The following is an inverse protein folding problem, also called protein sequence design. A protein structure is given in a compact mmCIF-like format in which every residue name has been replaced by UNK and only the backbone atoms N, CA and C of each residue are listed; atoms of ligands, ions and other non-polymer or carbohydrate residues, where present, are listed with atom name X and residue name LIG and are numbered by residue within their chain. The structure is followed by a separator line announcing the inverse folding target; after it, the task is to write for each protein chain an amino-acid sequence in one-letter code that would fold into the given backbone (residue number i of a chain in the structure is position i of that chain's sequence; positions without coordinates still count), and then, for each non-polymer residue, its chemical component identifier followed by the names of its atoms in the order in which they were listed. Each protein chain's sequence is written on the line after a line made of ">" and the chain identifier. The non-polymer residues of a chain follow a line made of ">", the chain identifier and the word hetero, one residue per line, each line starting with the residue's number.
data_IF_525018494344
#
_entry.id   IF_525018494344
#
_cell.length_a   1.000
_cell.length_b   1.000
_cell.length_c   1.000
_cell.angle_alpha   90.00
_cell.angle_beta   90.00
_cell.angle_gamma   90.00
#
_symmetry.space_group_name_H-M   'P 1'
#
loop_
_entity.id
_entity.type
_entity.pdbx_description
1 polymer ?
#
# COMPACT_ATOMS: atom_id res chain seq x y z
N UNK A 1 -39.81 10.15 -9.65
CA UNK A 1 -39.95 10.65 -11.13
C UNK A 1 -38.56 11.46 -11.91
N UNK A 2 -37.72 12.09 -11.26
CA UNK A 2 -36.13 12.29 -12.13
C UNK A 2 -35.59 11.58 -12.00
N UNK A 3 -35.58 10.31 -11.67
CA UNK A 3 -34.16 9.20 -11.65
C UNK A 3 -34.51 8.30 -12.42
N UNK A 4 -36.17 8.15 -12.60
CA UNK A 4 -37.05 7.15 -13.87
C UNK A 4 -36.75 7.84 -15.11
N UNK A 5 -36.90 9.03 -15.23
CA UNK A 5 -36.32 9.49 -16.73
C UNK A 5 -35.12 9.59 -17.01
N UNK A 6 -34.11 9.38 -16.05
CA UNK A 6 -32.70 9.59 -16.30
C UNK A 6 -32.88 7.60 -16.94
N UNK A 7 -33.33 6.74 -16.39
CA UNK A 7 -33.48 5.71 -17.18
C UNK A 7 -33.59 5.62 -18.67
N UNK A 8 -34.64 6.22 -18.50
CA UNK A 8 -35.56 5.94 -19.90
C UNK A 8 -34.34 7.22 -20.82
N UNK A 9 -33.68 7.84 -20.46
CA UNK A 9 -32.72 8.79 -21.23
C UNK A 9 -31.67 8.04 -21.90
N UNK A 10 -30.98 6.90 -20.53
CA UNK A 10 -30.04 6.40 -21.30
C UNK A 10 -30.16 5.32 -21.84
N UNK A 11 -31.28 4.24 -22.08
CA UNK A 11 -31.78 3.52 -22.46
C UNK A 11 -31.83 4.02 -24.33
N UNK A 12 -32.44 5.09 -24.18
CA UNK A 12 -32.73 6.09 -25.39
C UNK A 12 -31.52 6.92 -26.21
N UNK A 13 -30.21 7.02 -25.34
CA UNK A 13 -28.80 7.06 -26.13
C UNK A 13 -28.09 6.68 -26.70
N UNK A 14 -28.90 4.66 -26.37
CA UNK A 14 -28.01 3.81 -26.65
C UNK A 14 -27.97 3.30 -28.52
N UNK A 15 -29.90 3.82 -28.95
CA UNK A 15 -30.34 3.88 -29.77
C UNK A 15 -30.37 5.19 -31.26
N UNK A 16 -29.11 6.12 -31.14
CA UNK A 16 -29.22 6.93 -31.86
C UNK A 16 -28.00 7.33 -33.33
N UNK A 17 -27.55 5.33 -33.76
CA UNK A 17 -27.22 6.01 -35.18
C UNK A 17 -27.20 5.46 -35.94
N UNK A 18 -28.86 6.09 -36.61
CA UNK A 18 -28.93 5.38 -37.93
C UNK A 18 -29.88 5.62 -38.63
N UNK A 19 -29.57 7.17 -39.32
CA UNK A 19 -30.70 7.34 -40.07
C UNK A 19 -31.20 6.77 -41.07
N UNK A 20 -32.77 6.45 -41.21
CA UNK A 20 -33.69 6.04 -41.60
C UNK A 20 -34.57 6.69 -42.25
N UNK A 21 -35.35 6.80 -43.42
CA UNK A 21 -36.87 6.94 -44.04
C UNK A 21 -37.66 7.09 -43.47
N UNK A 22 -38.46 7.76 -43.22
CA UNK A 22 -40.09 7.83 -42.97
C UNK A 22 -40.47 7.19 -43.81
N UNK A 23 -41.24 5.58 -43.34
CA UNK A 23 -42.33 4.88 -43.45
C UNK A 23 -43.26 5.09 -42.66
N UNK A 24 -44.87 5.30 -42.74
CA UNK A 24 -45.08 4.82 -41.82
C UNK A 24 -45.48 3.59 -40.59
N UNK A 25 -44.77 2.80 -40.26
CA UNK A 25 -44.92 1.66 -39.35
C UNK A 25 -45.52 1.70 -37.95
N UNK A 26 -46.15 0.96 -38.00
CA UNK A 26 -46.94 0.66 -36.34
C UNK A 26 -45.66 0.68 -35.16
N UNK A 27 -46.60 1.33 -34.65
CA UNK A 27 -45.30 2.00 -33.14
C UNK A 27 -44.75 0.43 -32.64
N UNK A 28 -43.20 0.45 -33.05
CA UNK A 28 -42.32 -0.80 -32.29
C UNK A 28 -42.91 -0.68 -31.36
N UNK A 29 -42.84 -2.11 -30.07
CA UNK A 29 -43.33 -2.26 -29.34
C UNK A 29 -41.74 -1.48 -28.52
N UNK A 30 -42.47 -1.09 -27.04
CA UNK A 30 -40.94 -0.52 -26.09
C UNK A 30 -40.63 -1.15 -25.69
N UNK A 31 -39.48 -1.20 -25.63
CA UNK A 31 -38.84 -2.27 -25.33
C UNK A 31 -39.06 -2.64 -23.60
N UNK A 32 -38.79 -3.56 -22.92
CA UNK A 32 -39.21 -4.16 -21.78
C UNK A 32 -38.44 -3.61 -21.20
N UNK A 33 -38.41 -3.61 -19.72
CA UNK A 33 -37.36 -2.43 -18.74
C UNK A 33 -36.17 -3.36 -18.68
N UNK A 34 -35.24 -3.24 -18.58
CA UNK A 34 -33.79 -4.23 -18.61
C UNK A 34 -33.76 -4.54 -17.38
N UNK A 35 -33.82 -6.28 -17.21
CA UNK A 35 -33.92 -7.00 -15.86
C UNK A 35 -32.34 -6.60 -14.93
N UNK A 36 -32.62 -7.16 -13.52
CA UNK A 36 -31.75 -6.69 -12.73
C UNK A 36 -30.03 -7.29 -13.29
N UNK A 37 -29.98 -8.40 -13.69
CA UNK A 37 -28.90 -9.20 -14.64
C UNK A 37 -28.00 -8.56 -15.32
N UNK A 38 -29.29 -7.66 -16.41
CA UNK A 38 -28.63 -6.68 -17.27
C UNK A 38 -28.04 -5.32 -16.81
N UNK A 39 -28.97 -4.84 -15.69
CA UNK A 39 -28.45 -3.40 -15.09
C UNK A 39 -27.02 -3.73 -14.35
N UNK A 40 -26.29 -5.02 -13.87
CA UNK A 40 -25.75 -5.62 -13.01
C UNK A 40 -24.35 -5.72 -14.08
N UNK A 41 -24.61 -6.39 -15.31
CA UNK A 41 -23.61 -6.79 -16.27
C UNK A 41 -22.72 -4.98 -17.15
N UNK A 42 -23.95 -4.61 -17.37
CA UNK A 42 -23.41 -2.77 -17.53
C UNK A 42 -22.97 -1.93 -16.74
N UNK A 43 -23.37 -2.66 -15.73
CA UNK A 43 -22.87 -1.40 -14.33
C UNK A 43 -21.24 -2.09 -13.60
N UNK A 44 -21.42 -3.57 -14.65
CA UNK A 44 -19.86 -3.93 -13.70
C UNK A 44 -18.93 -3.60 -15.17
N UNK A 45 -19.51 -3.40 -16.62
CA UNK A 45 -18.57 -3.01 -17.40
C UNK A 45 -17.82 -1.53 -17.42
N UNK A 46 -19.26 -0.60 -17.38
CA UNK A 46 -19.01 0.51 -17.08
C UNK A 46 -17.89 0.83 -16.06
N UNK A 47 -17.99 0.21 -14.65
CA UNK A 47 -17.32 0.22 -13.85
C UNK A 47 -15.68 -0.21 -14.34
N UNK A 48 -15.53 -1.23 -14.99
CA UNK A 48 -14.19 -1.91 -15.35
C UNK A 48 -13.67 -0.93 -16.21
N UNK A 49 -14.19 0.27 -17.03
CA UNK A 49 -14.13 1.24 -18.04
C UNK A 49 -13.58 2.32 -17.55
N UNK A 50 -13.37 2.30 -16.39
CA UNK A 50 -13.71 3.58 -15.11
C UNK A 50 -15.04 5.16 -15.42
N UNK A 51 -15.51 4.49 -15.46
CA UNK A 51 -16.81 5.12 -16.00
C UNK A 51 -17.58 4.92 -14.68
N UNK A 52 -17.44 5.69 -13.34
CA UNK A 52 -17.82 5.03 -12.36
C UNK A 52 -19.14 5.92 -12.13
N UNK A 53 -19.17 6.76 -12.53
CA UNK A 53 -20.76 7.57 -12.35
C UNK A 53 -22.28 7.27 -13.04
N UNK A 54 -21.62 6.47 -14.43
CA UNK A 54 -22.76 5.42 -14.71
C UNK A 54 -23.08 4.21 -14.48
N UNK A 55 -21.74 3.57 -14.24
CA UNK A 55 -22.06 2.34 -13.20
C UNK A 55 -22.31 2.75 -11.88
N UNK A 56 -22.52 3.56 -11.07
CA UNK A 56 -23.62 4.27 -9.74
C UNK A 56 -24.40 4.24 -9.94
N UNK A 57 -25.53 5.11 -11.30
CA UNK A 57 -27.00 5.22 -11.77
C UNK A 57 -27.39 3.44 -11.90
N UNK A 58 -26.63 2.62 -12.69
CA UNK A 58 -27.08 1.31 -12.88
C UNK A 58 -27.05 0.41 -12.04
N UNK A 59 -26.25 0.48 -10.93
CA UNK A 59 -26.54 -0.13 -9.22
C UNK A 59 -27.72 0.42 -8.40
N UNK A 60 -27.25 1.53 -8.40
CA UNK A 60 -28.90 2.31 -8.22
C UNK A 60 -29.93 1.74 -8.71
N UNK A 61 -30.45 1.73 -9.65
CA UNK A 61 -31.34 1.30 -10.59
C UNK A 61 -31.69 -0.55 -10.36
N UNK A 62 -30.37 -0.98 -9.98
CA UNK A 62 -30.66 -2.48 -9.43
C UNK A 62 -31.11 -2.82 -8.48
N UNK A 63 -30.62 -2.10 -7.32
CA UNK A 63 -31.39 -1.87 -6.06
C UNK A 63 -32.34 -1.13 -5.24
N UNK A 64 -32.88 -0.25 -6.88
CA UNK A 64 -34.37 0.18 -6.80
C UNK A 64 -35.37 -1.08 -7.32
N UNK A 65 -34.76 -2.03 -7.57
CA UNK A 65 -35.67 -3.37 -8.54
C UNK A 65 -35.41 -4.34 -7.27
N UNK A 66 -34.26 -4.29 -6.43
CA UNK A 66 -33.94 -5.87 -6.08
C UNK A 66 -33.22 -5.04 -4.47
N UNK A 67 -33.73 -4.32 -3.84
CA UNK A 67 -33.53 -3.93 -2.57
C UNK A 67 -32.44 -4.46 -1.89
N UNK A 68 -32.30 -5.89 -1.33
CA UNK A 68 -31.26 -6.67 -0.72
C UNK A 68 -30.43 -7.54 -2.21
N UNK A 69 -29.82 -7.20 -3.07
CA UNK A 69 -29.23 -7.45 -4.38
C UNK A 69 -27.90 -7.17 -3.55
N UNK A 70 -26.75 -8.38 -3.25
CA UNK A 70 -26.12 -8.07 -2.37
C UNK A 70 -24.38 -7.81 -3.58
N UNK A 71 -24.68 -8.34 -4.50
CA UNK A 71 -23.67 -7.84 -6.12
C UNK A 71 -23.55 -6.21 -6.46
N UNK A 72 -24.95 -5.62 -6.77
CA UNK A 72 -25.56 -4.23 -6.67
C UNK A 72 -25.00 -3.36 -5.64
N UNK A 73 -25.38 -3.60 -4.48
CA UNK A 73 -24.79 -2.83 -2.72
C UNK A 73 -22.82 -2.93 -3.07
N UNK A 74 -23.03 -4.27 -3.29
CA UNK A 74 -20.95 -4.01 -3.44
C UNK A 74 -20.64 -3.03 -4.22
N UNK A 75 -21.23 -3.37 -5.38
CA UNK A 75 -20.93 -2.68 -6.49
C UNK A 75 -20.61 -0.81 -6.74
N UNK A 76 -21.92 -1.00 -6.08
CA UNK A 76 -22.29 0.89 -5.68
C UNK A 76 -21.22 1.43 -4.63
N UNK A 77 -21.03 0.30 -3.83
CA UNK A 77 -20.20 0.86 -2.49
C UNK A 77 -18.88 1.26 -2.83
N UNK A 78 -17.94 -0.05 -4.27
CA UNK A 78 -16.68 0.49 -4.78
C UNK A 78 -16.82 1.45 -5.37
N UNK A 79 -17.77 1.66 -6.54
CA UNK A 79 -17.80 2.84 -6.94
C UNK A 79 -18.46 4.58 -6.36
N UNK A 80 -19.01 4.65 -5.53
CA UNK A 80 -18.91 5.52 -4.32
C UNK A 80 -17.62 5.60 -4.22
N UNK A 81 -16.24 4.54 -3.63
CA UNK A 81 -15.09 4.99 -3.46
C UNK A 81 -13.84 5.36 -4.38
N UNK A 82 -14.19 4.54 -5.92
CA UNK A 82 -13.65 5.01 -6.78
C UNK A 82 -14.15 6.82 -7.30
N UNK A 83 -15.11 7.40 -7.34
CA UNK A 83 -15.64 8.50 -7.13
C UNK A 83 -15.22 9.72 -5.76
N UNK A 84 -14.87 8.78 -5.00
CA UNK A 84 -14.15 9.79 -3.95
C UNK A 84 -15.05 10.19 -2.35
N UNK A 85 -16.67 9.71 -3.23
CA UNK A 85 -17.87 9.67 -2.27
C UNK A 85 -17.64 8.81 -1.00
N UNK A 86 -16.41 8.64 -0.70
CA UNK A 86 -15.67 7.94 0.42
C UNK A 86 -17.42 7.47 2.10
N UNK A 87 -17.77 8.99 2.40
CA UNK A 87 -18.83 8.51 3.23
C UNK A 87 -20.17 7.88 2.85
N UNK A 88 -20.72 8.24 1.52
CA UNK A 88 -21.42 6.55 0.96
C UNK A 88 -21.07 5.18 0.41
N UNK A 89 -19.60 5.47 0.21
CA UNK A 89 -18.96 4.27 0.30
C UNK A 89 -18.75 3.39 1.51
N UNK A 90 -18.72 3.76 2.12
CA UNK A 90 -18.75 3.29 3.78
C UNK A 90 -20.36 2.66 4.69
N UNK A 91 -21.43 3.20 4.55
CA UNK A 91 -22.40 3.29 4.62
C UNK A 91 -22.91 2.30 3.90
N UNK A 92 -23.09 2.19 2.13
CA UNK A 92 -23.16 1.40 1.40
C UNK A 92 -22.38 -0.12 1.79
N UNK A 93 -21.06 -0.39 1.69
CA UNK A 93 -20.64 -1.19 2.03
C UNK A 93 -20.69 -2.01 3.80
N UNK A 94 -20.85 -1.19 4.31
CA UNK A 94 -21.66 -2.09 5.50
C UNK A 94 -22.82 -2.66 5.52
N UNK A 95 -24.18 -1.58 4.74
CA UNK A 95 -25.38 -2.70 4.39
C UNK A 95 -25.03 -3.59 3.32
N UNK A 96 -24.12 -3.75 2.62
CA UNK A 96 -23.46 -4.86 1.97
C UNK A 96 -23.10 -6.13 2.62
N UNK A 97 -21.93 -5.85 4.02
CA UNK A 97 -21.81 -6.50 4.80
C UNK A 97 -22.28 -7.39 5.64
N UNK A 98 -23.61 -6.38 5.86
CA UNK A 98 -24.89 -6.96 6.86
C UNK A 98 -25.81 -8.28 5.71
N UNK A 99 -25.68 -7.98 4.72
CA UNK A 99 -26.16 -8.83 3.85
C UNK A 99 -25.57 -10.27 3.62
N UNK A 100 -24.21 -10.12 3.58
CA UNK A 100 -22.80 -10.94 3.50
C UNK A 100 -21.56 -11.06 4.05
N UNK A 101 -21.58 -11.50 5.33
CA UNK A 101 -19.87 -10.95 6.20
C UNK A 101 -18.46 -11.87 5.25
N UNK A 102 -19.09 -12.03 3.98
CA UNK A 102 -17.61 -12.72 3.20
C UNK A 102 -16.32 -11.72 3.74
N UNK A 103 -15.36 -12.25 3.62
CA UNK A 103 -14.06 -11.84 3.86
C UNK A 103 -13.67 -10.94 2.50
N UNK A 104 -14.36 -10.54 1.31
CA UNK A 104 -14.38 -10.00 0.29
C UNK A 104 -14.97 -9.02 0.79
N UNK A 105 -16.40 -8.80 1.14
CA UNK A 105 -17.05 -7.78 1.56
C UNK A 105 -16.26 -6.76 2.59
N UNK A 106 -15.42 -7.75 3.59
CA UNK A 106 -15.00 -7.63 4.79
C UNK A 106 -13.82 -6.17 4.38
N UNK A 107 -13.11 -6.42 3.25
CA UNK A 107 -11.93 -6.35 2.48
C UNK A 107 -12.28 -5.05 2.11
N UNK A 108 -13.64 -4.64 1.21
CA UNK A 108 -13.92 -3.74 0.82
C UNK A 108 -14.27 -2.54 1.78
N UNK A 109 -14.82 -2.88 2.76
CA UNK A 109 -15.30 -2.28 3.44
C UNK A 109 -14.07 -1.17 4.43
N UNK A 110 -13.25 -2.17 4.88
CA UNK A 110 -11.87 -1.74 5.33
C UNK A 110 -11.38 -0.96 4.54
N UNK A 111 -11.23 -1.01 2.75
CA UNK A 111 -10.56 0.26 2.68
C UNK A 111 -11.61 1.45 2.25
N UNK A 112 -13.03 1.24 2.28
CA UNK A 112 -13.53 2.50 2.53
C UNK A 112 -13.71 3.46 3.45
N UNK A 113 -13.55 2.62 5.23
CA UNK A 113 -13.09 3.53 6.14
C UNK A 113 -11.76 3.85 6.14
N UNK A 114 -10.91 3.26 5.46
CA UNK A 114 -9.45 3.97 5.33
C UNK A 114 -9.83 5.05 4.41
N UNK A 115 -10.26 4.99 3.04
CA UNK A 115 -10.14 6.16 2.16
C UNK A 115 -11.55 7.05 2.50
N UNK A 116 -11.82 7.20 3.52
CA UNK A 116 -12.66 8.15 5.04
C UNK A 116 -12.19 8.66 5.53
N UNK A 117 -11.18 8.12 6.15
CA UNK A 117 -10.22 8.88 7.04
C UNK A 117 -10.31 8.37 8.60
N UNK A 118 -11.11 6.70 8.69
CA UNK A 118 -11.87 6.47 9.78
C UNK A 118 -11.15 5.54 10.52
N UNK A 119 -9.67 5.62 10.35
CA UNK A 119 -8.41 4.47 10.51
C UNK A 119 -9.03 3.65 11.72
N UNK A 120 -9.77 4.46 12.99
CA UNK A 120 -9.35 3.84 14.06
C UNK A 120 -10.68 2.45 13.99
N UNK A 121 -11.76 3.26 12.93
CA UNK A 121 -13.06 1.96 12.74
C UNK A 121 -12.61 1.65 11.98
N UNK A 122 -11.17 1.86 10.99
CA UNK A 122 -11.04 0.13 10.09
C UNK A 122 -10.05 -0.74 10.51
N UNK A 123 -9.30 -0.39 11.60
CA UNK A 123 -8.28 -1.07 12.85
C UNK A 123 -9.37 -1.69 13.59
N UNK A 124 -9.80 -1.56 14.25
CA UNK A 124 -11.11 -2.12 15.64
C UNK A 124 -11.62 -3.34 14.48
N UNK A 125 -12.35 -2.94 13.36
CA UNK A 125 -13.25 -3.85 12.16
C UNK A 125 -12.21 -5.32 11.56
N UNK A 126 -11.03 -4.24 11.47
CA UNK A 126 -10.24 -5.42 11.01
C UNK A 126 -9.09 -6.50 11.94
N UNK A 127 -9.36 -5.70 13.59
CA UNK A 127 -8.91 -6.69 14.31
C UNK A 127 -9.39 -7.49 14.70
N UNK A 128 -10.56 -7.26 15.02
CA UNK A 128 -11.79 -8.90 15.06
C UNK A 128 -11.87 -9.99 13.86
N UNK A 129 -11.14 -9.26 12.90
CA UNK A 129 -11.73 -10.44 11.87
C UNK A 129 -10.01 -10.97 11.61
N UNK A 130 -8.93 -10.00 11.80
CA UNK A 130 -7.66 -10.79 11.83
C UNK A 130 -7.05 -11.83 12.74
N UNK A 131 -7.42 -11.74 14.06
CA UNK A 131 -7.30 -12.87 14.87
C UNK A 131 -6.14 -12.79 15.63
N UNK A 132 -5.85 -11.49 15.73
CA UNK A 132 -3.71 -12.12 16.15
C UNK A 132 -3.05 -12.80 14.72
N UNK A 133 -3.81 -12.94 13.50
CA UNK A 133 -2.85 -14.01 12.62
C UNK A 133 -3.18 -14.74 12.39
N UNK A 134 -4.42 -15.03 12.71
CA UNK A 134 -5.39 -16.62 12.72
C UNK A 134 -6.21 -16.56 11.63
N UNK A 135 -6.73 -15.04 11.51
CA UNK A 135 -7.80 -14.51 10.45
C UNK A 135 -7.06 -14.58 9.14
N UNK A 136 -7.96 -13.57 8.61
CA UNK A 136 -7.84 -13.95 7.07
C UNK A 136 -6.78 -12.74 6.73
N UNK A 137 -6.07 -12.90 5.82
CA UNK A 137 -4.58 -12.18 5.26
C UNK A 137 -5.40 -11.01 4.68
N UNK A 138 -6.60 -10.54 4.34
CA UNK A 138 -7.24 -9.08 3.49
C UNK A 138 -7.38 -8.28 4.66
N UNK A 139 -7.58 -8.98 6.10
CA UNK A 139 -7.89 -7.95 7.14
C UNK A 139 -7.24 -7.51 8.25
N UNK A 140 -5.51 -8.54 8.10
CA UNK A 140 -4.41 -8.37 8.18
C UNK A 140 -4.12 -7.27 7.13
N UNK A 141 -3.88 -7.24 5.61
CA UNK A 141 -3.38 -6.12 5.44
C UNK A 141 -4.25 -4.67 5.51
N UNK A 142 -5.31 -5.04 5.48
CA UNK A 142 -6.29 -3.67 6.32
C UNK A 142 -5.93 -3.00 7.51
N UNK A 143 -5.79 -4.30 8.69
CA UNK A 143 -5.32 -3.36 10.02
C UNK A 143 -4.13 -2.60 9.74
N UNK A 144 -2.95 -3.22 8.88
CA UNK A 144 -1.49 -3.24 8.63
C UNK A 144 -2.01 -1.46 8.26
N UNK A 145 -2.70 -1.64 7.11
CA UNK A 145 -2.70 0.00 6.53
C UNK A 145 -3.29 1.38 7.60
N UNK A 146 -4.26 0.75 8.49
CA UNK A 146 -4.92 1.60 9.21
C UNK A 146 -3.79 1.80 9.99
N UNK A 147 -3.18 0.87 10.98
CA UNK A 147 -2.04 1.01 11.93
C UNK A 147 -0.70 2.23 11.28
N UNK A 148 -0.60 2.28 10.16
CA UNK A 148 0.45 2.76 9.43
C UNK A 148 -0.19 4.34 9.31
N UNK A 149 -1.40 4.55 9.09
CA UNK A 149 -2.54 5.81 8.63
C UNK A 149 -2.05 6.51 9.94
N UNK A 150 -2.51 6.27 11.08
CA UNK A 150 -2.26 6.31 12.39
C UNK A 150 -0.82 6.52 12.72
N UNK A 151 -0.16 5.87 12.25
CA UNK A 151 1.77 6.32 12.90
C UNK A 151 1.93 5.46 13.92
N UNK A 152 0.90 4.45 14.05
CA UNK A 152 1.73 3.35 14.89
C UNK A 152 2.73 2.24 14.00
N UNK A 153 3.60 2.67 14.31
CA UNK A 153 4.78 2.23 13.51
C UNK A 153 5.41 0.90 13.60
N UNK A 154 5.26 1.13 15.21
CA UNK A 154 5.57 -0.19 16.60
C UNK A 154 4.95 -1.22 15.32
N UNK A 155 3.72 -1.31 16.20
CA UNK A 155 2.42 -2.20 15.93
C UNK A 155 2.18 -2.90 14.74
N UNK A 156 2.63 -2.05 13.32
CA UNK A 156 2.70 -2.31 12.18
C UNK A 156 3.66 -3.46 11.64
N UNK A 157 5.01 -2.87 12.40
CA UNK A 157 6.57 -3.62 12.18
C UNK A 157 5.90 -5.11 12.47
N UNK A 158 5.46 -5.13 13.97
CA UNK A 158 5.35 -6.49 14.05
C UNK A 158 4.14 -7.40 13.41
N UNK A 159 3.43 -7.08 12.89
CA UNK A 159 2.21 -7.59 12.17
C UNK A 159 3.48 -8.09 10.98
N UNK A 160 4.31 -7.11 10.40
CA UNK A 160 5.10 -8.10 9.26
C UNK A 160 5.82 -8.87 9.47
N UNK A 161 5.89 -9.49 11.10
CA UNK A 161 6.80 -10.59 11.63
C UNK A 161 5.74 -11.75 11.18
N UNK A 162 4.60 -11.62 11.26
CA UNK A 162 3.49 -12.81 11.01
C UNK A 162 3.62 -13.26 9.94
N UNK A 163 4.46 -14.85 9.29
CA UNK A 163 4.64 -15.10 8.35
C UNK A 163 3.75 -15.50 7.02
N UNK A 164 2.24 -15.76 7.36
CA UNK A 164 1.73 -15.67 6.50
C UNK A 164 1.47 -14.75 5.97
N UNK A 165 0.89 -13.81 6.77
CA UNK A 165 1.05 -11.86 6.18
C UNK A 165 1.63 -11.73 5.58
N UNK A 166 3.34 -11.90 5.56
CA UNK A 166 4.25 -11.47 4.97
C UNK A 166 3.93 -12.46 3.56
N UNK A 167 4.41 -13.88 3.71
CA UNK A 167 3.96 -14.29 2.34
C UNK A 167 2.72 -14.03 1.26
N UNK A 168 1.65 -13.54 2.19
CA UNK A 168 0.60 -13.07 1.08
C UNK A 168 0.82 -11.58 0.43
N UNK A 169 1.45 -10.78 1.54
CA UNK A 169 2.04 -9.52 1.06
C UNK A 169 2.73 -9.87 -0.56
N UNK A 170 3.44 -10.77 -0.10
CA UNK A 170 4.51 -10.89 -1.47
C UNK A 170 3.67 -11.43 -2.55
N UNK A 171 2.57 -11.76 -2.81
CA UNK A 171 2.06 -12.82 -3.39
C UNK A 171 0.36 -12.23 -3.59
N UNK A 172 0.27 -11.25 -2.95
CA UNK A 172 -0.65 -10.84 -3.39
C UNK A 172 -0.42 -9.59 -4.31
N UNK A 173 -1.65 -9.80 -5.68
CA UNK A 173 -1.66 -8.23 -6.91
C UNK A 173 -2.21 -7.22 -5.88
N UNK A 174 -1.22 -6.08 -5.53
CA UNK A 174 -1.84 -5.21 -4.42
C UNK A 174 -1.08 -3.92 -5.47
N UNK A 175 -1.03 -4.15 -6.82
CA UNK A 175 -0.59 -3.28 -7.33
C UNK A 175 0.74 -3.26 -7.21
N UNK A 176 1.36 -1.74 -7.86
CA UNK A 176 2.45 -0.79 -6.94
C UNK A 176 2.71 -1.09 -5.46
N UNK A 177 1.54 -0.23 -5.06
CA UNK A 177 1.10 -0.01 -3.61
C UNK A 177 -0.43 0.09 -3.27
N UNK A 178 -0.07 -0.52 -1.92
CA UNK A 178 -1.88 0.27 -1.16
C UNK A 178 -1.05 1.84 -0.79
N UNK A 179 -2.01 2.90 -1.07
CA UNK A 179 -1.61 3.76 -0.41
C UNK A 179 -2.92 4.41 -0.04
N UNK A 180 -2.38 4.78 1.08
CA UNK A 180 -3.49 6.08 1.86
C UNK A 180 -2.42 7.75 2.35
N UNK A 181 -3.19 8.51 1.69
CA UNK A 181 -2.90 9.66 1.50
C UNK A 181 -3.47 10.52 0.67
N UNK A 182 -3.30 11.76 0.22
CA UNK A 182 -3.46 12.83 -0.98
C UNK A 182 -3.21 12.37 -2.10
N UNK A 183 -3.93 12.67 -2.82
CA UNK A 183 -3.39 12.56 -4.62
C UNK A 183 -3.38 14.35 -4.97
N UNK A 184 -2.68 14.44 -5.79
CA UNK A 184 -2.58 15.79 -6.86
C UNK A 184 -3.85 15.77 -7.95
N UNK A 185 -4.01 16.93 -8.75
CA UNK A 185 -4.77 16.65 -9.64
C UNK A 185 -4.53 15.77 -10.84
N UNK A 186 -3.42 15.11 -11.28
CA UNK A 186 -3.52 14.14 -12.25
C UNK A 186 -3.72 12.85 -10.97
N UNK A 187 -4.06 12.57 -10.15
CA UNK A 187 -4.57 11.01 -9.03
C UNK A 187 -3.06 10.73 -9.04
N UNK A 188 -1.98 10.99 -9.07
CA UNK A 188 -0.67 10.96 -8.41
C UNK A 188 -1.02 11.47 -6.95
N UNK A 189 -0.27 9.95 -6.11
CA UNK A 189 0.34 10.53 -4.67
C UNK A 189 0.85 11.70 -4.58
N UNK A 190 0.39 11.91 -3.82
CA UNK A 190 0.87 13.75 -3.40
C UNK A 190 1.06 13.86 -1.42
N UNK A 191 1.57 14.84 -1.26
CA UNK A 191 1.83 15.19 0.49
C UNK A 191 2.09 14.32 1.15
N UNK A 192 1.86 14.21 2.64
CA UNK A 192 2.10 13.46 3.18
C UNK A 192 1.24 12.02 3.02
N UNK A 193 1.88 10.69 3.26
CA UNK A 193 1.04 9.25 3.31
C UNK A 193 2.17 8.34 3.38
N UNK A 194 1.12 7.48 3.79
CA UNK A 194 1.70 5.91 3.80
C UNK A 194 1.29 4.83 2.48
N UNK A 195 2.46 4.19 2.40
CA UNK A 195 2.32 3.04 1.25
C UNK A 195 2.81 1.75 1.58
N UNK A 196 2.03 0.83 1.94
CA UNK A 196 2.34 -0.84 1.99
C UNK A 196 2.91 -1.31 0.17
N UNK A 197 3.86 -1.53 0.17
CA UNK A 197 4.42 -1.92 -0.88
C UNK A 197 4.50 -3.86 -0.85
N UNK A 198 4.16 -3.83 -2.38
CA UNK A 198 4.58 -5.31 -2.50
C UNK A 198 6.00 -5.90 -2.04
N UNK A 199 6.03 -6.95 -1.05
CA UNK A 199 7.02 -7.77 -0.53
C UNK A 199 7.31 -7.38 0.90
N UNK A 200 6.15 -6.32 1.61
CA UNK A 200 5.36 -6.14 3.19
C UNK A 200 6.32 -5.19 3.39
N UNK A 201 6.64 -4.32 3.24
CA UNK A 201 7.51 -3.03 3.59
C UNK A 201 6.74 -1.61 3.62
N UNK A 202 6.59 -0.78 4.45
CA UNK A 202 5.80 0.55 4.41
C UNK A 202 6.79 1.65 4.19
N UNK A 203 6.26 2.22 3.76
CA UNK A 203 7.21 3.96 3.79
C UNK A 203 5.47 4.90 4.43
N UNK A 204 6.10 5.90 5.49
CA UNK A 204 5.83 6.73 5.89
C UNK A 204 6.53 7.80 5.37
N UNK A 205 6.13 8.71 4.84
CA UNK A 205 6.67 10.13 4.44
C UNK A 205 5.77 10.84 3.30
N UNK A 206 6.61 11.49 2.69
CA UNK A 206 6.26 12.92 1.43
C UNK A 206 6.38 11.91 0.15
N UNK A 207 4.93 12.24 -0.53
CA UNK A 207 4.86 11.88 -1.83
C UNK A 207 5.30 13.35 -2.48
N UNK A 208 5.52 13.20 -4.10
CA UNK A 208 5.45 14.06 -5.24
C UNK A 208 5.19 13.25 -6.38
N UNK A 209 4.47 14.06 -7.12
CA UNK A 209 4.42 13.04 -8.58
C UNK A 209 4.60 11.54 -8.58
N UNK A 210 3.67 11.08 -7.54
CA UNK A 210 3.58 9.41 -7.79
C UNK A 210 4.72 9.21 -6.54
N UNK A 211 5.88 9.84 -6.36
CA UNK A 211 6.85 9.23 -5.84
C UNK A 211 7.26 9.62 -4.51
N UNK A 212 8.40 8.82 -3.64
CA UNK A 212 8.78 9.36 -2.27
C UNK A 212 9.62 10.18 -2.21
N UNK A 213 9.43 11.49 -1.35
CA UNK A 213 10.35 12.44 -1.56
C UNK A 213 10.71 12.92 -0.51
N UNK A 214 10.93 14.25 -0.18
CA UNK A 214 11.71 14.55 1.97
C UNK A 214 11.45 14.09 2.55
N UNK A 215 10.68 14.12 4.02
CA UNK A 215 11.13 13.44 4.67
C UNK A 215 10.38 12.51 4.79
N UNK A 216 10.90 10.99 5.29
CA UNK A 216 10.20 9.69 5.07
C UNK A 216 10.70 8.68 5.83
N UNK A 217 10.38 7.84 6.54
CA UNK A 217 10.36 6.12 7.22
C UNK A 217 10.33 5.41 6.40
N UNK A 218 10.87 4.53 6.54
CA UNK A 218 10.58 3.06 5.99
C UNK A 218 10.96 2.05 6.51
N UNK A 219 10.02 0.88 6.59
CA UNK A 219 9.92 -0.22 7.66
C UNK A 219 9.77 -1.48 7.02
N UNK A 220 10.65 -2.82 7.35
CA UNK A 220 10.43 -3.96 6.83
C UNK A 220 10.77 -4.83 7.62
N UNK A 221 10.24 -6.23 7.86
CA UNK A 221 10.53 -6.92 8.81
C UNK A 221 10.69 -8.49 7.91
N UNK A 222 11.63 -9.67 8.23
CA UNK A 222 11.74 -10.44 7.06
C UNK A 222 12.64 -11.66 8.69
N UNK A 223 12.17 -12.73 8.57
CA UNK A 223 12.09 -13.36 9.82
C UNK A 223 12.54 -12.56 11.62
N UNK A 224 13.63 -12.59 11.89
CA UNK A 224 13.62 -12.26 13.52
C UNK A 224 14.40 -10.58 13.36
N UNK A 225 14.53 -10.47 11.91
CA UNK A 225 15.30 -9.08 11.63
C UNK A 225 14.32 -8.08 11.12
N UNK A 226 14.22 -6.88 11.81
CA UNK A 226 13.77 -5.37 11.53
C UNK A 226 14.53 -4.56 11.15
N UNK A 227 14.00 -3.70 10.04
CA UNK A 227 14.77 -2.64 9.25
C UNK A 227 13.90 -1.11 9.42
N UNK A 228 14.55 -0.45 9.59
CA UNK A 228 13.83 0.77 9.56
C UNK A 228 15.33 1.96 9.36
N UNK A 229 14.76 2.54 7.90
CA UNK A 229 15.61 4.21 7.79
C UNK A 229 14.22 4.97 8.09
N UNK A 230 14.70 6.06 8.36
CA UNK A 230 14.78 7.25 8.63
C UNK A 230 15.30 8.36 8.14
N UNK A 231 14.54 9.47 7.23
CA UNK A 231 15.53 10.45 6.80
C UNK A 231 15.32 10.94 5.28
N UNK A 232 15.92 11.66 4.61
CA UNK A 232 15.65 12.45 3.31
C UNK A 232 15.82 11.25 1.87
N UNK A 233 15.13 11.84 1.42
CA UNK A 233 14.47 11.09 -0.08
C UNK A 233 14.49 11.61 -0.95
N UNK A 234 14.94 11.32 -2.31
CA UNK A 234 14.27 11.68 -3.44
C UNK A 234 14.22 10.46 -4.54
N UNK A 235 13.13 10.33 -5.92
CA UNK A 235 13.13 9.42 -6.74
C UNK A 235 12.52 8.46 -6.19
N UNK A 236 12.29 8.07 -4.95
CA UNK A 236 11.69 6.90 -4.47
C UNK A 236 12.76 6.68 -3.86
N UNK A 237 14.21 7.19 -3.84
CA UNK A 237 15.65 6.38 -2.90
C UNK A 237 15.67 7.20 -1.26
N UNK A 238 16.52 6.65 -0.31
CA UNK A 238 17.45 7.38 0.69
C UNK A 238 17.88 8.50 -0.35
N UNK A 239 18.35 9.61 -0.22
CA UNK A 239 19.07 10.53 -0.82
C UNK A 239 19.12 11.84 -0.17
N UNK A 240 20.11 12.11 1.08
CA UNK A 240 20.81 12.95 1.71
C UNK A 240 20.54 12.23 3.14
N UNK A 241 21.01 13.19 3.84
CA UNK A 241 20.77 12.75 5.16
C UNK A 241 19.94 11.52 5.84
N UNK A 242 20.38 10.32 6.53
CA UNK A 242 19.45 9.49 7.36
C UNK A 242 20.34 8.78 8.05
N UNK A 243 19.27 7.35 9.28
CA UNK A 243 19.57 6.84 10.00
C UNK A 243 19.24 5.77 9.19
N UNK A 244 20.08 4.12 9.21
CA UNK A 244 19.42 3.01 8.76
C UNK A 244 19.89 1.91 10.24
N UNK A 245 18.12 1.72 11.03
CA UNK A 245 18.42 0.63 11.95
C UNK A 245 18.47 -0.48 11.37
N UNK A 246 19.06 -1.59 12.20
CA UNK A 246 18.45 -2.89 11.91
C UNK A 246 18.38 -3.63 13.67
N UNK A 247 17.63 -4.50 13.54
CA UNK A 247 17.65 -5.00 14.63
C UNK A 247 16.84 -6.79 14.52
N UNK A 248 18.02 -7.39 15.68
CA UNK A 248 17.66 -8.76 15.54
C UNK A 248 17.79 -9.24 17.00
N UNK A 249 17.37 -10.53 17.48
CA UNK A 249 17.65 -11.26 18.67
C UNK A 249 18.78 -11.01 19.11
N UNK A 250 20.11 -11.02 18.56
CA UNK A 250 21.76 -10.84 19.02
C UNK A 250 22.02 -9.45 18.77
N UNK A 251 21.54 -8.33 17.82
CA UNK A 251 22.22 -6.95 17.22
C UNK A 251 21.21 -6.21 17.27
N UNK A 252 21.98 -5.26 17.62
CA UNK A 252 21.00 -3.71 17.05
C UNK A 252 22.30 -2.90 16.58
N UNK A 253 21.67 -2.57 15.17
CA UNK A 253 23.24 -1.67 14.56
C UNK A 253 22.22 -0.24 13.78
N UNK A 254 22.95 0.84 13.62
CA UNK A 254 22.02 2.02 13.66
C UNK A 254 23.79 2.45 12.87
N UNK A 255 23.05 2.54 11.41
CA UNK A 255 24.05 3.58 10.58
C UNK A 255 23.21 4.83 10.31
N UNK A 256 24.69 5.66 10.51
CA UNK A 256 24.04 6.99 10.28
C UNK A 256 24.78 7.70 8.83
N UNK A 257 24.21 8.76 8.06
CA UNK A 257 25.24 9.71 7.48
C UNK A 257 24.30 9.88 6.45
N UNK A 258 25.18 10.27 5.23
CA UNK A 258 24.17 10.71 3.86
C UNK A 258 24.43 9.81 2.78
N UNK A 259 23.34 9.58 2.13
CA UNK A 259 22.54 8.58 1.54
C UNK A 259 22.96 9.13 -0.30
N UNK A 260 23.42 8.28 -1.37
CA UNK A 260 22.85 9.34 -2.73
C UNK A 260 22.16 7.81 -3.25
N UNK A 261 20.99 8.14 -3.90
CA UNK A 261 20.38 6.60 -4.73
C UNK A 261 20.00 5.31 -3.98
N UNK A 262 19.94 5.59 -2.47
CA UNK A 262 19.88 4.38 -1.70
C UNK A 262 20.68 3.79 -1.23
N UNK A 263 22.36 4.81 -1.64
CA UNK A 263 23.37 3.93 -1.29
C UNK A 263 24.16 4.39 0.02
N UNK A 264 24.63 4.37 0.59
CA UNK A 264 25.76 4.83 1.92
C UNK A 264 26.54 5.59 1.09
N UNK A 265 26.84 6.97 1.37
CA UNK A 265 27.82 7.63 0.46
C UNK A 265 28.05 9.29 1.61
N UNK A 266 29.77 9.18 1.75
CA UNK A 266 30.79 9.79 2.76
C UNK A 266 30.82 9.31 4.02
N UNK A 267 31.07 10.14 4.94
CA UNK A 267 31.34 9.46 6.49
C UNK A 267 30.17 9.23 7.32
N UNK A 268 30.12 7.82 7.65
CA UNK A 268 29.09 7.02 7.56
C UNK A 268 29.56 6.74 9.45
N UNK A 269 28.72 6.85 10.44
CA UNK A 269 28.58 6.14 11.91
C UNK A 269 27.89 4.63 11.72
N UNK A 270 28.24 3.75 12.60
CA UNK A 270 27.78 2.85 12.73
C UNK A 270 27.59 2.49 14.34
N UNK A 271 26.55 2.44 15.19
CA UNK A 271 26.72 2.59 16.78
C UNK A 271 25.73 0.89 16.58
N UNK A 272 26.92 -0.49 16.83
CA UNK A 272 26.40 -1.56 17.32
C UNK A 272 26.07 -1.70 18.85
N UNK A 273 24.84 -2.61 18.88
CA UNK A 273 24.96 -3.34 19.75
C UNK A 273 24.86 -4.83 20.15
N UNK A 274 26.03 -5.94 20.59
CA UNK A 274 25.77 -6.81 20.45
C UNK A 274 25.20 -7.18 22.16
N UNK A 275 24.09 -7.60 21.96
CA UNK A 275 23.32 -7.97 23.23
C UNK A 275 23.78 -8.95 24.31
N UNK A 276 24.93 -9.01 24.29
CA UNK A 276 25.84 -10.16 25.30
C UNK A 276 27.19 -9.88 25.47
N UNK A 277 27.27 -8.94 24.06
CA UNK A 277 29.15 -8.74 24.59
C UNK A 277 28.91 -7.22 24.68
N UNK A 278 28.14 -5.83 24.56
CA UNK A 278 28.65 -4.68 24.66
C UNK A 278 28.13 -4.13 23.35
N UNK A 279 28.50 -2.61 23.71
CA UNK A 279 28.78 -1.58 22.28
C UNK A 279 29.91 -1.44 21.49
N UNK A 280 29.74 -1.27 20.09
CA UNK A 280 30.60 -0.59 19.63
C UNK A 280 30.50 0.61 18.63
N UNK A 281 31.26 1.59 17.90
CA UNK A 281 31.18 2.63 17.53
C UNK A 281 32.16 2.62 16.11
N UNK A 282 31.22 2.42 14.96
CA UNK A 282 32.29 2.10 14.02
C UNK A 282 32.40 3.62 13.24
N UNK A 283 33.43 4.23 12.46
CA UNK A 283 33.37 5.26 11.76
C UNK A 283 33.86 5.11 10.88
N UNK A 284 33.59 4.95 9.17
CA UNK A 284 33.90 4.62 8.04
C UNK A 284 33.69 5.91 6.80
N UNK A 285 34.28 5.18 5.50
CA UNK A 285 33.78 6.46 4.32
C UNK A 285 32.89 5.65 3.10
N UNK A 286 31.75 5.61 3.38
CA UNK A 286 31.49 5.13 1.76
C UNK A 286 31.37 5.86 0.27
N UNK A 287 31.63 5.01 -0.78
CA UNK A 287 31.42 6.24 -2.21
C UNK A 287 30.53 5.01 -2.81
N UNK A 288 29.13 5.04 -2.89
CA UNK A 288 28.12 4.72 -3.88
C UNK A 288 28.18 3.03 -2.90
N UNK A 289 27.70 3.13 -1.46
CA UNK A 289 27.41 2.04 -1.16
C UNK A 289 28.92 1.08 -0.86
N UNK A 290 29.86 1.34 -1.59
CA UNK A 290 31.38 0.56 -1.13
C UNK A 290 32.10 1.56 -0.13
N UNK A 291 32.86 0.05 1.15
CA UNK A 291 33.45 0.77 1.91
C UNK A 291 34.92 0.72 1.96
N UNK A 292 35.90 0.72 1.70
CA UNK A 292 37.05 0.46 1.44
C UNK A 292 37.43 -0.09 2.30
N UNK A 293 38.56 -1.25 2.37
CA UNK A 293 39.13 -2.44 2.95
C UNK A 293 40.12 -1.33 3.67
N UNK A 294 40.32 -1.28 4.48
CA UNK A 294 41.19 -0.72 5.37
C UNK A 294 42.76 -0.94 5.80
N UNK A 295 42.48 -2.47 6.02
CA UNK A 295 43.17 -3.42 6.67
C UNK A 295 42.71 -5.26 6.53
N UNK A 296 43.52 -5.69 5.76
CA UNK A 296 43.04 -7.45 5.79
C UNK A 296 44.03 -8.01 7.11
N UNK A 297 43.56 -8.75 7.62
CA UNK A 297 43.83 -9.46 9.30
C UNK A 297 43.52 -10.74 9.39
N UNK A 298 44.34 -11.75 9.25
CA UNK A 298 43.88 -13.36 9.43
C UNK A 298 42.72 -13.56 8.36
N UNK A 299 42.28 -13.33 6.79
CA UNK A 299 41.31 -13.46 6.80
C UNK A 299 40.33 -12.27 6.96
N UNK A 300 40.84 -11.79 7.80
CA UNK A 300 39.47 -10.91 7.91
C UNK A 300 39.81 -8.95 7.45
N UNK A 301 38.46 -8.61 7.34
CA UNK A 301 38.70 -7.14 6.34
C UNK A 301 38.33 -6.40 7.22
N UNK A 302 39.23 -5.19 7.23
CA UNK A 302 39.08 -3.90 8.99
C UNK A 302 38.91 -2.81 8.01
N UNK A 303 37.14 -2.10 7.63
CA UNK A 303 37.16 -1.57 7.22
C UNK A 303 36.20 -0.79 8.07
N UNK A 304 36.57 -0.59 9.48
CA UNK A 304 35.65 0.64 10.23
C UNK A 304 36.41 0.58 11.38
N UNK A 305 36.86 1.85 12.36
CA UNK A 305 37.14 2.07 13.61
C UNK A 305 36.24 2.37 14.53
N UNK A 306 36.68 1.58 16.04
CA UNK A 306 35.54 1.26 16.92
C UNK A 306 36.20 2.39 17.71
N UNK A 307 35.37 3.25 18.07
CA UNK A 307 35.62 4.68 18.90
C UNK A 307 35.43 4.31 20.03
N UNK A 308 34.34 3.80 20.53
CA UNK A 308 34.43 3.66 21.97
C UNK A 308 35.58 2.91 22.73
N UNK A 309 36.08 1.87 22.05
CA UNK A 309 37.44 1.52 23.00
C UNK A 309 39.01 1.47 22.41
N UNK A 310 39.29 2.00 21.41
CA UNK A 310 40.37 2.46 20.64
C UNK A 310 40.47 1.10 19.21
N UNK A 311 39.74 0.26 19.55
CA UNK A 311 40.28 -0.82 19.04
C UNK A 311 39.71 -0.80 17.08
N UNK A 312 40.50 -1.70 16.29
CA UNK A 312 39.99 -1.70 15.06
C UNK A 312 38.98 -2.67 15.04
N UNK A 313 37.56 -2.81 14.24
CA UNK A 313 36.08 -3.47 14.55
C UNK A 313 36.93 -4.51 13.21
N UNK A 314 36.24 -5.99 13.50
CA UNK A 314 36.44 -6.47 12.53
C UNK A 314 34.83 -7.46 12.03
N UNK A 315 34.39 -6.92 10.85
CA UNK A 315 33.65 -7.53 9.94
C UNK A 315 34.00 -9.27 9.98
N UNK A 316 33.60 -9.85 10.03
CA UNK A 316 33.92 -10.89 9.97
C UNK A 316 33.11 -11.74 9.03
N UNK A 317 32.36 -11.43 7.66
CA UNK A 317 31.62 -11.89 7.16
C UNK A 317 31.80 -11.19 5.88
N UNK A 318 32.29 -10.36 5.40
CA UNK A 318 32.07 -9.31 4.01
C UNK A 318 33.46 -10.07 3.13
N UNK A 319 32.76 -10.80 1.92
CA UNK A 319 33.53 -11.15 1.07
C UNK A 319 33.68 -9.69 0.49
N UNK A 320 34.88 -9.26 -0.14
CA UNK A 320 34.97 -7.83 -1.27
C UNK A 320 34.39 -8.14 -3.14
N UNK A 321 33.83 -9.55 -2.87
CA UNK A 321 33.16 -9.64 -4.49
C UNK A 321 30.98 -9.60 -3.82
N UNK A 322 31.30 -9.83 -2.41
CA UNK A 322 30.22 -9.50 -1.71
C UNK A 322 29.29 -8.22 -2.37
N UNK A 323 28.31 -8.40 -3.48
CA UNK A 323 27.72 -6.90 -3.54
C UNK A 323 27.17 -7.06 -1.78
N UNK A 324 26.78 -5.79 -1.34
CA UNK A 324 26.40 -5.42 0.26
C UNK A 324 25.18 -5.69 -0.65
N UNK A 325 24.36 -6.13 0.12
CA UNK A 325 23.36 -6.80 -0.44
C UNK A 325 22.26 -6.62 -0.78
N UNK A 326 21.25 -7.21 -1.46
CA UNK A 326 20.20 -6.23 -1.85
C UNK A 326 20.05 -5.23 -1.28
N UNK A 327 19.78 -4.07 -1.86
CA UNK A 327 19.92 -2.56 -1.93
C UNK A 327 17.91 -2.72 -1.49
N UNK A 328 17.42 -2.84 0.22
CA UNK A 328 16.18 -3.00 0.01
C UNK A 328 15.41 -2.17 -0.79
N UNK A 329 15.95 -1.15 -1.74
CA UNK A 329 15.25 -0.22 -2.28
C UNK A 329 15.59 -0.44 -3.91
N UNK A 330 16.35 -1.69 -4.63
CA UNK A 330 16.42 -2.27 -5.75
C UNK A 330 15.03 -3.74 -6.19
N UNK A 331 14.50 -3.60 -5.57
CA UNK A 331 13.33 -4.79 -6.03
C UNK A 331 12.75 -4.50 -7.53
N UNK A 332 13.26 -3.46 -8.11
CA UNK A 332 12.79 -3.38 -9.54
C UNK A 332 13.81 -3.84 -10.75
N UNK A 333 14.78 -4.50 -10.31
CA UNK A 333 15.83 -5.44 -11.28
C UNK A 333 15.86 -6.99 -11.23
N UNK A 334 14.59 -7.08 -12.48
CA UNK A 334 14.92 -8.11 -13.44
C UNK A 334 13.36 -8.41 -13.81
#
# INVERSE_FOLDING_TARGET
>A
MKKTIAILLISLMLFTSGCAVMSAAAPEPTPAPPTVEELLADALKYYNAGNYEEAILLYEAAIEIEPRNFDATVGLGKAYRSTGNNGQAVETLKAAYELNDSPYVAFELGCAYIANGQYTDAENFASELWKDGEGDNKAGTVLLRSLAAQEKTEEAIEMLNNEKLAEYLKTANIGDCIYAGSYDENGKRAGHGVGLYPGGYIYIGEYKDGVRCGQGAWYYASGDTKWCFTGEWANDAPNGYGEMLSENESVISCIKGNYTDGLENGTMTDEVELKDKGKALYRYTATNGKVPIIKEEHGRYVFAYNELNNNIGYYSTYSPDAKWGISPWNTDAD
#
